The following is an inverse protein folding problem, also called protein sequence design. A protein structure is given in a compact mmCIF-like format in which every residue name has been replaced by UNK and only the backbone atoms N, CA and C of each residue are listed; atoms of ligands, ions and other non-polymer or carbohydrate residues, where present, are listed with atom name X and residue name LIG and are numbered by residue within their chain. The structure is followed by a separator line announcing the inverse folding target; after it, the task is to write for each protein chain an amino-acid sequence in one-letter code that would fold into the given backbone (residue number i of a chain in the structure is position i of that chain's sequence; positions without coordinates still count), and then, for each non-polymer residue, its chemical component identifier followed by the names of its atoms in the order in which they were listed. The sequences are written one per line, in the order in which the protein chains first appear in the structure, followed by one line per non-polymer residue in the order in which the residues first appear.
data_IF_803026454286
#
_entry.id   IF_803026454286
#
_cell.length_a   1.000
_cell.length_b   1.000
_cell.length_c   1.000
_cell.angle_alpha   90.00
_cell.angle_beta   90.00
_cell.angle_gamma   90.00
#
_symmetry.space_group_name_H-M   'P 1'
#
loop_
_entity.id
_entity.type
_entity.pdbx_description
1 polymer ?
#
# COMPACT_ATOMS: atom_id res chain seq x y z
N UNK A 1 -3.79 -17.43 -0.68
CA UNK A 1 -3.29 -16.29 -0.09
C UNK A 1 -4.63 -15.51 0.27
N UNK A 2 -5.46 -15.48 1.42
CA UNK A 2 -6.63 -14.39 1.12
C UNK A 2 -5.95 -13.05 1.28
N UNK A 3 -6.56 -12.50 0.29
CA UNK A 3 -6.54 -10.95 0.25
C UNK A 3 -7.66 -10.29 1.24
N UNK A 4 -7.07 -9.54 2.15
CA UNK A 4 -7.82 -8.33 3.40
C UNK A 4 -8.61 -8.17 2.96
N UNK A 5 -9.74 -8.55 4.15
CA UNK A 5 -11.14 -7.40 3.67
C UNK A 5 -11.38 -6.66 2.94
N UNK A 6 -10.30 -5.14 3.68
CA UNK A 6 -10.63 -4.24 3.69
C UNK A 6 -10.12 -4.19 1.97
N UNK A 7 -9.32 -4.73 1.57
CA UNK A 7 -8.64 -4.66 0.22
C UNK A 7 -9.77 -5.14 -0.59
N UNK A 8 -10.76 -6.12 -0.44
CA UNK A 8 -11.95 -6.49 -1.19
C UNK A 8 -13.17 -5.67 -0.82
N UNK A 9 -13.39 -4.80 -0.12
CA UNK A 9 -14.28 -3.96 0.13
C UNK A 9 -13.83 -2.84 -1.12
N UNK A 10 -12.44 -2.33 -0.93
CA UNK A 10 -12.16 -1.26 -1.61
C UNK A 10 -12.05 -1.95 -3.28
N UNK A 11 -12.18 -2.83 -3.43
CA UNK A 11 -12.09 -3.53 -4.89
C UNK A 11 -14.03 -3.53 -5.24
N UNK A 12 -14.72 -4.19 -4.50
CA UNK A 12 -16.00 -4.00 -4.94
C UNK A 12 -16.66 -2.56 -5.00
N UNK A 13 -16.53 -1.60 -4.37
CA UNK A 13 -16.63 0.03 -4.26
C UNK A 13 -16.26 0.43 -5.53
N UNK A 14 -14.88 0.43 -5.72
CA UNK A 14 -14.56 0.55 -6.95
C UNK A 14 -15.10 0.29 -7.96
N UNK A 15 -15.38 -1.22 -8.23
CA UNK A 15 -16.34 -1.51 -9.21
C UNK A 15 -18.13 -0.83 -8.73
N UNK A 16 -18.33 -0.59 -8.33
CA UNK A 16 -19.80 -0.10 -7.80
C UNK A 16 -20.06 1.60 -8.38
N UNK A 17 -18.68 2.16 -8.35
CA UNK A 17 -18.11 3.30 -8.57
C UNK A 17 -18.36 3.35 -9.93
N UNK A 18 -17.24 2.61 -10.83
CA UNK A 18 -17.24 2.31 -12.09
C UNK A 18 -18.54 2.56 -12.84
N UNK A 19 -19.66 1.25 -12.23
CA UNK A 19 -20.67 1.55 -12.24
C UNK A 19 -21.83 2.44 -12.20
N UNK A 20 -21.19 3.36 -11.47
CA UNK A 20 -22.44 4.39 -11.14
C UNK A 20 -21.99 5.49 -12.36
N UNK A 21 -20.63 5.43 -12.25
CA UNK A 21 -19.93 6.96 -13.41
C UNK A 21 -20.62 6.06 -14.77
N UNK A 22 -20.71 5.02 -15.49
CA UNK A 22 -21.37 4.81 -16.45
C UNK A 22 -22.67 5.14 -16.70
N UNK A 23 -23.34 5.30 -15.51
CA UNK A 23 -24.58 5.69 -15.48
C UNK A 23 -24.76 7.02 -15.76
N UNK A 24 -24.04 7.71 -15.48
CA UNK A 24 -23.73 9.17 -15.44
C UNK A 24 -23.12 9.82 -16.64
N UNK A 25 -22.63 9.14 -17.20
CA UNK A 25 -22.25 9.12 -18.57
C UNK A 25 -22.99 10.01 -19.72
N UNK A 26 -24.25 9.55 -19.49
CA UNK A 26 -25.30 10.48 -20.53
C UNK A 26 -25.74 11.46 -20.15
N UNK A 27 -24.97 12.11 -19.12
CA UNK A 27 -25.41 13.60 -18.16
C UNK A 27 -24.45 14.58 -18.66
N UNK A 28 -22.93 13.72 -18.48
CA UNK A 28 -21.78 14.52 -19.70
C UNK A 28 -22.17 14.69 -21.09
N UNK A 29 -22.57 13.97 -21.69
CA UNK A 29 -23.03 14.31 -22.72
C UNK A 29 -24.20 15.38 -23.09
N UNK A 30 -25.09 15.12 -22.45
CA UNK A 30 -25.93 16.87 -22.24
C UNK A 30 -25.18 17.84 -21.79
N UNK A 31 -24.50 17.55 -20.41
CA UNK A 31 -23.82 18.98 -20.15
C UNK A 31 -22.58 19.67 -21.18
N UNK A 32 -22.03 18.42 -21.60
CA UNK A 32 -21.46 19.09 -22.96
C UNK A 32 -22.27 19.18 -24.14
N UNK A 33 -23.31 19.12 -24.13
CA UNK A 33 -24.13 19.68 -25.81
C UNK A 33 -24.33 21.29 -25.39
N UNK A 34 -25.08 21.53 -24.41
CA UNK A 34 -25.33 22.19 -23.64
C UNK A 34 -24.22 23.36 -23.45
N UNK A 35 -23.11 23.04 -22.97
CA UNK A 35 -22.07 23.83 -22.56
C UNK A 35 -20.48 24.31 -24.03
N UNK A 36 -20.67 23.01 -24.66
CA UNK A 36 -20.06 22.91 -26.14
C UNK A 36 -20.55 23.43 -27.05
N UNK A 37 -21.79 23.86 -27.19
CA UNK A 37 -22.20 24.66 -28.64
C UNK A 37 -21.61 26.00 -28.31
N UNK A 38 -21.57 26.61 -27.14
CA UNK A 38 -20.98 27.72 -27.31
C UNK A 38 -19.08 27.98 -27.56
N UNK A 39 -18.64 26.62 -26.99
CA UNK A 39 -17.17 27.06 -27.24
C UNK A 39 -16.42 25.94 -28.25
N UNK A 40 -17.56 24.67 -29.01
CA UNK A 40 -17.00 23.70 -30.49
C UNK A 40 -15.57 23.45 -29.76
N UNK A 41 -15.18 22.66 -30.67
CA UNK A 41 -14.14 21.61 -30.90
C UNK A 41 -12.66 22.75 -30.26
N UNK A 42 -13.11 24.29 -29.03
CA UNK A 42 -11.28 24.77 -29.11
C UNK A 42 -10.86 24.07 -28.21
N UNK A 43 -9.49 24.25 -27.71
CA UNK A 43 -9.40 24.13 -26.36
C UNK A 43 -9.72 24.17 -25.46
N UNK A 44 -10.07 25.28 -25.33
CA UNK A 44 -11.09 25.39 -23.79
C UNK A 44 -12.13 25.05 -24.03
N UNK A 45 -13.20 24.56 -24.61
CA UNK A 45 -14.06 22.96 -25.07
C UNK A 45 -12.93 21.92 -24.61
N UNK A 46 -12.06 21.09 -24.97
CA UNK A 46 -11.83 20.34 -24.92
C UNK A 46 -11.34 20.02 -23.32
N UNK A 47 -10.60 21.08 -22.92
CA UNK A 47 -10.13 21.53 -21.33
C UNK A 47 -11.33 21.28 -20.27
N UNK A 48 -12.62 22.00 -20.60
CA UNK A 48 -13.77 21.90 -19.69
C UNK A 48 -14.60 20.32 -19.76
N UNK A 49 -14.14 20.02 -21.13
CA UNK A 49 -14.83 18.70 -21.01
C UNK A 49 -14.41 17.11 -20.64
N UNK A 50 -12.61 17.66 -20.01
CA UNK A 50 -12.08 16.92 -19.03
C UNK A 50 -12.27 16.97 -17.91
N UNK A 51 -12.29 18.43 -17.82
CA UNK A 51 -13.00 18.84 -15.95
C UNK A 51 -14.02 18.22 -15.79
N UNK A 52 -15.27 18.23 -16.23
CA UNK A 52 -16.75 18.07 -16.38
C UNK A 52 -16.72 16.70 -16.50
N UNK A 53 -16.18 15.64 -17.42
CA UNK A 53 -15.71 14.35 -17.13
C UNK A 53 -14.92 13.76 -15.94
N UNK A 54 -14.08 14.85 -15.32
CA UNK A 54 -13.47 14.28 -14.20
C UNK A 54 -14.96 14.47 -12.27
N UNK A 55 -15.51 15.41 -12.80
CA UNK A 55 -16.53 16.17 -12.05
C UNK A 55 -17.33 14.70 -11.73
N UNK A 56 -17.43 14.17 -12.98
CA UNK A 56 -18.50 12.66 -12.84
C UNK A 56 -17.95 11.91 -12.27
N UNK A 57 -16.83 11.27 -12.53
CA UNK A 57 -15.57 10.59 -11.81
C UNK A 57 -15.82 10.44 -10.14
N UNK A 58 -15.63 11.76 -9.99
CA UNK A 58 -15.60 12.51 -8.49
C UNK A 58 -17.13 12.16 -7.84
N UNK A 59 -18.30 12.42 -8.49
CA UNK A 59 -19.89 12.09 -8.13
C UNK A 59 -19.84 10.90 -7.96
N UNK A 60 -19.37 9.96 -8.95
CA UNK A 60 -19.21 8.62 -9.24
C UNK A 60 -18.42 7.57 -7.74
N UNK A 61 -17.55 8.36 -7.44
CA UNK A 61 -16.60 7.85 -6.22
C UNK A 61 -16.62 8.36 -5.02
N UNK A 62 -17.71 9.24 -4.78
CA UNK A 62 -17.74 10.00 -3.39
C UNK A 62 -18.28 8.64 -2.47
N UNK A 63 -19.48 7.91 -2.64
CA UNK A 63 -19.08 6.90 -2.00
C UNK A 63 -18.20 5.74 -1.62
N UNK A 64 -17.54 5.50 -2.83
CA UNK A 64 -16.40 4.35 -2.59
C UNK A 64 -15.03 5.36 -1.27
N UNK A 65 -15.29 6.90 -1.69
CA UNK A 65 -13.78 7.41 -1.05
C UNK A 65 -14.54 7.79 0.42
N UNK A 66 -15.77 7.78 1.11
CA UNK A 66 -16.26 7.80 2.18
C UNK A 66 -16.41 6.60 2.85
N UNK A 67 -16.08 5.14 2.26
CA UNK A 67 -15.92 3.71 2.53
C UNK A 67 -14.63 3.27 2.99
N UNK A 68 -13.62 3.97 2.17
CA UNK A 68 -12.18 3.96 1.96
C UNK A 68 -11.71 4.87 2.81
N UNK A 69 -12.21 5.96 3.30
CA UNK A 69 -11.48 6.89 4.63
C UNK A 69 -12.15 6.09 5.73
N UNK A 70 -12.85 5.33 6.33
CA UNK A 70 -13.51 4.64 7.28
C UNK A 70 -12.71 3.25 7.48
N UNK A 71 -12.46 2.29 6.46
CA UNK A 71 -11.44 1.95 6.43
C UNK A 71 -10.08 1.82 6.55
N UNK A 72 -9.79 2.84 6.43
CA UNK A 72 -8.54 3.32 6.42
C UNK A 72 -7.64 3.75 7.92
N UNK A 73 -8.98 4.85 8.29
CA UNK A 73 -9.08 5.25 9.94
C UNK A 73 -8.90 3.98 10.71
N UNK A 74 -9.34 2.31 10.63
CA UNK A 74 -9.59 1.55 11.37
C UNK A 74 -7.98 0.79 11.29
N UNK A 75 -7.57 0.86 9.99
CA UNK A 75 -6.08 0.27 9.13
C UNK A 75 -5.52 1.51 10.55
N UNK A 76 -5.29 2.59 10.04
CA UNK A 76 -4.39 3.39 10.90
C UNK A 76 -4.32 3.30 12.54
N UNK A 77 -5.24 3.15 13.33
CA UNK A 77 -5.53 2.79 14.70
C UNK A 77 -5.08 1.69 14.72
N UNK A 78 -5.10 0.31 14.08
CA UNK A 78 -5.19 -0.97 14.19
C UNK A 78 -3.79 -1.20 14.13
N UNK A 79 -3.13 -0.49 13.01
CA UNK A 79 -1.58 -1.11 12.74
C UNK A 79 -0.63 -0.07 13.54
N UNK A 80 -0.83 1.20 14.13
CA UNK A 80 -0.68 2.04 14.77
C UNK A 80 -0.26 1.37 16.24
N UNK A 81 -1.26 1.18 16.65
CA UNK A 81 -1.67 0.24 17.97
C UNK A 81 -0.80 -1.09 18.18
N UNK A 82 -0.54 -1.94 16.62
CA UNK A 82 0.35 -3.05 16.86
C UNK A 82 1.56 -2.64 16.82
N UNK A 83 2.45 -1.62 16.24
CA UNK A 83 3.15 -1.06 16.19
C UNK A 83 4.00 -0.72 17.45
N UNK A 84 3.21 0.37 18.67
CA UNK A 84 3.26 0.68 19.60
C UNK A 84 3.20 -0.69 20.95
N UNK A 85 2.39 -1.78 20.31
CA UNK A 85 2.84 -2.89 21.38
C UNK A 85 4.12 -3.21 20.93
N UNK A 86 4.40 -3.53 19.54
CA UNK A 86 5.86 -3.93 19.33
C UNK A 86 6.74 -3.36 20.25
N UNK A 87 6.77 -1.82 20.14
CA UNK A 87 8.10 -0.95 20.51
C UNK A 87 8.07 -0.91 22.34
N UNK A 88 7.02 -0.99 22.80
CA UNK A 88 6.87 -1.55 24.26
C UNK A 88 7.01 -2.91 24.72
N UNK A 89 6.78 -3.76 23.80
CA UNK A 89 6.66 -5.16 24.27
C UNK A 89 7.19 -5.76 25.63
N UNK A 90 6.70 -6.42 26.50
CA UNK A 90 7.09 -7.06 27.54
C UNK A 90 6.19 -8.60 27.61
N UNK A 91 7.23 -9.05 28.29
CA UNK A 91 6.47 -10.43 27.98
C UNK A 91 5.90 -10.78 29.35
N UNK A 92 6.43 -10.63 30.46
CA UNK A 92 5.84 -10.09 31.92
C UNK A 92 4.41 -9.48 31.86
N UNK A 93 4.07 -8.36 31.09
CA UNK A 93 2.78 -8.02 30.94
C UNK A 93 1.95 -8.29 30.09
N UNK A 94 2.62 -9.04 29.18
CA UNK A 94 1.61 -10.09 27.85
C UNK A 94 0.22 -10.83 28.22
N UNK A 95 -1.05 -10.69 28.29
CA UNK A 95 -2.27 -11.08 28.82
C UNK A 95 -2.15 -12.66 27.79
N UNK A 96 -1.96 -13.30 28.54
CA UNK A 96 -2.32 -14.65 28.63
C UNK A 96 -3.78 -14.72 28.61
N UNK A 97 -4.63 -15.76 27.65
CA UNK A 97 -5.60 -16.30 27.57
C UNK A 97 -6.39 -17.04 29.07
N UNK A 98 -4.79 -17.94 29.09
CA UNK A 98 -5.38 -18.96 30.75
C UNK A 98 -4.00 -18.58 31.60
N UNK A 99 -4.57 -17.56 32.05
CA UNK A 99 -3.11 -17.26 33.14
C UNK A 99 -2.57 -17.98 33.69
N UNK A 100 -2.76 -19.60 34.01
CA UNK A 100 -1.98 -20.71 34.51
C UNK A 100 -0.74 -21.32 33.51
N UNK A 101 -0.56 -20.52 31.85
CA UNK A 101 0.42 -21.14 30.72
C UNK A 101 1.09 -20.12 31.10
N UNK A 102 0.91 -18.81 31.66
CA UNK A 102 2.25 -17.96 31.71
C UNK A 102 3.60 -18.56 31.81
N UNK A 103 3.99 -19.36 32.85
CA UNK A 103 5.13 -19.80 33.19
C UNK A 103 5.73 -20.76 32.55
N UNK A 104 4.70 -21.48 31.71
CA UNK A 104 5.24 -22.30 30.37
C UNK A 104 5.42 -21.79 29.55
N UNK A 105 4.80 -20.68 28.94
CA UNK A 105 5.25 -19.98 28.23
C UNK A 105 6.70 -18.91 28.29
N UNK A 106 6.99 -18.58 29.10
CA UNK A 106 8.12 -18.21 29.70
C UNK A 106 9.09 -19.15 29.71
N UNK A 107 9.40 -20.37 30.62
CA UNK A 107 9.94 -21.48 30.22
C UNK A 107 10.42 -21.73 28.95
N UNK A 108 9.65 -22.08 27.64
CA UNK A 108 9.37 -22.23 26.64
C UNK A 108 10.33 -20.68 25.62
N UNK A 109 10.20 -19.77 25.86
CA UNK A 109 10.71 -18.89 25.50
C UNK A 109 11.68 -18.66 25.77
N UNK A 110 12.54 -19.09 27.50
CA UNK A 110 13.75 -19.19 27.57
C UNK A 110 14.45 -20.22 27.10
N UNK A 111 14.07 -21.66 26.91
CA UNK A 111 14.55 -22.41 26.69
C UNK A 111 15.04 -22.10 24.78
N UNK A 112 14.22 -21.79 24.08
CA UNK A 112 14.19 -20.94 22.79
C UNK A 112 15.83 -19.91 22.95
N UNK A 113 15.85 -18.90 23.63
CA UNK A 113 17.20 -18.02 24.00
C UNK A 113 18.20 -18.54 24.53
N UNK A 114 17.96 -19.72 25.33
CA UNK A 114 19.50 -20.93 25.98
C UNK A 114 20.34 -20.91 25.58
N UNK A 115 20.60 -21.26 24.45
CA UNK A 115 21.73 -21.31 23.32
C UNK A 115 22.29 -22.69 23.22
N UNK A 116 21.58 -23.39 24.12
CA UNK A 116 22.36 -24.84 24.64
C UNK A 116 21.81 -25.93 23.99
N UNK A 117 21.23 -25.90 23.36
CA UNK A 117 20.64 -26.42 21.79
C UNK A 117 21.66 -26.42 20.51
N UNK A 118 21.98 -25.36 20.32
CA UNK A 118 22.67 -24.75 19.00
C UNK A 118 24.18 -25.16 18.85
N UNK A 119 24.59 -25.43 20.42
CA UNK A 119 25.85 -26.00 20.43
C UNK A 119 26.71 -26.77 19.14
N UNK A 120 27.20 -26.19 18.08
CA UNK A 120 28.07 -27.07 17.38
C UNK A 120 28.85 -28.00 18.27
N UNK A 121 28.50 -29.17 18.97
CA UNK A 121 29.58 -30.76 19.31
C UNK A 121 30.83 -30.86 18.78
N UNK A 122 31.36 -29.87 18.81
CA UNK A 122 33.23 -30.00 17.68
C UNK A 122 34.12 -30.58 19.15
N UNK A 123 33.47 -32.09 19.22
CA UNK A 123 34.24 -32.75 20.21
C UNK A 123 35.36 -32.88 19.77
N UNK A 124 36.55 -32.24 19.44
CA UNK A 124 37.49 -32.42 19.09
C UNK A 124 38.62 -33.50 19.86
N UNK A 125 38.48 -34.60 19.42
CA UNK A 125 39.32 -36.33 19.44
C UNK A 125 40.48 -36.10 18.41
N UNK A 126 41.21 -35.77 18.95
CA UNK A 126 42.44 -36.32 18.18
C UNK A 126 42.71 -37.82 17.98
N UNK A 127 42.42 -38.12 16.67
CA UNK A 127 43.58 -39.30 16.04
C UNK A 127 43.49 -39.03 14.76
N UNK A 128 44.93 -39.11 14.72
CA UNK A 128 45.40 -40.23 12.85
C UNK A 128 44.16 -41.07 12.06
N UNK A 129 44.37 -40.55 10.45
CA UNK A 129 43.66 -41.50 9.84
C UNK A 129 43.00 -42.86 10.33
N UNK A 130 42.54 -43.29 10.17
CA UNK A 130 41.45 -44.21 9.47
C UNK A 130 39.93 -44.75 9.59
N UNK A 131 39.54 -44.98 8.63
CA UNK A 131 37.88 -45.33 8.31
C UNK A 131 36.73 -45.05 9.01
N UNK A 132 36.22 -44.52 7.83
CA UNK A 132 34.46 -44.13 8.32
C UNK A 132 33.18 -45.28 8.44
N UNK A 133 32.93 -45.25 9.35
CA UNK A 133 31.51 -46.03 9.89
C UNK A 133 30.35 -45.21 9.65
N UNK A 134 29.33 -45.66 9.07
CA UNK A 134 28.03 -45.03 9.11
C UNK A 134 27.54 -45.49 9.74
N UNK A 135 27.86 -43.73 10.76
CA UNK A 135 26.80 -43.87 12.71
C UNK A 135 25.63 -43.38 11.79
N UNK A 136 24.35 -44.15 12.34
CA UNK A 136 23.04 -44.16 13.02
C UNK A 136 23.52 -43.88 14.36
N UNK A 137 22.99 -42.49 14.81
CA UNK A 137 23.30 -42.92 16.51
C UNK A 137 22.54 -43.39 17.05
N UNK A 138 23.05 -44.55 17.97
CA UNK A 138 22.19 -44.81 18.53
C UNK A 138 21.26 -44.21 20.11
N UNK A 139 19.96 -44.77 20.16
CA UNK A 139 18.84 -44.02 21.01
C UNK A 139 19.74 -43.73 21.85
N UNK A 140 20.51 -44.42 22.59
CA UNK A 140 21.20 -43.85 23.97
C UNK A 140 22.16 -42.78 23.91
N UNK A 141 22.70 -42.18 22.78
CA UNK A 141 23.04 -41.01 23.09
C UNK A 141 22.56 -39.65 22.66
N UNK A 142 21.06 -39.80 22.34
CA UNK A 142 20.38 -39.13 22.29
C UNK A 142 19.35 -38.86 24.28
N UNK A 143 19.85 -39.85 24.53
CA UNK A 143 19.09 -40.14 26.14
C UNK A 143 20.52 -39.06 27.16
N UNK A 144 21.52 -39.56 26.89
CA UNK A 144 23.09 -38.80 26.90
C UNK A 144 23.02 -37.36 26.92
N UNK A 145 22.62 -36.98 25.57
CA UNK A 145 22.34 -35.53 25.44
C UNK A 145 21.38 -34.98 26.28
N UNK A 146 20.47 -35.28 26.22
CA UNK A 146 18.95 -34.55 27.19
C UNK A 146 19.34 -34.38 28.21
N UNK A 147 20.38 -35.69 29.54
CA UNK A 147 20.76 -35.49 30.18
C UNK A 147 21.53 -34.27 30.75
N UNK A 148 22.35 -34.21 29.56
CA UNK A 148 23.68 -33.02 29.89
C UNK A 148 22.67 -31.44 29.56
N UNK A 149 22.06 -31.37 28.76
CA UNK A 149 21.81 -30.43 28.37
C UNK A 149 20.46 -29.99 29.41
N UNK A 150 20.44 -31.06 29.97
CA UNK A 150 19.05 -31.03 31.43
C UNK A 150 20.21 -30.62 32.62
N UNK A 151 21.52 -31.00 32.57
CA UNK A 151 22.29 -30.58 33.42
C UNK A 151 23.20 -28.99 33.26
N UNK A 152 23.04 -28.89 32.33
CA UNK A 152 23.16 -27.06 31.81
C UNK A 152 22.21 -26.45 32.01
N UNK A 153 20.82 -26.30 32.29
CA UNK A 153 19.82 -25.91 32.35
C UNK A 153 19.90 -25.46 34.36
N UNK A 154 20.56 -26.63 34.72
CA UNK A 154 20.27 -26.47 36.32
C UNK A 154 20.75 -24.69 36.71
N UNK A 155 20.31 -24.17 37.73
CA UNK A 155 20.76 -22.78 38.32
C UNK A 155 21.96 -22.73 38.86
N UNK A 156 22.58 -23.67 39.41
CA UNK A 156 23.67 -23.78 39.56
C UNK A 156 24.90 -23.69 38.96
N UNK A 157 24.97 -24.74 37.88
CA UNK A 157 25.54 -24.68 36.34
C UNK A 157 25.39 -23.66 35.85
N UNK A 158 24.07 -22.51 35.73
CA UNK A 158 24.17 -21.43 35.34
C UNK A 158 24.70 -20.39 36.01
N UNK A 159 25.12 -20.50 37.21
CA UNK A 159 25.45 -19.56 37.78
C UNK A 159 27.22 -19.27 37.72
N UNK A 160 27.65 -20.48 37.18
CA UNK A 160 28.88 -20.48 37.17
C UNK A 160 29.77 -20.44 35.55
N UNK A 161 28.22 -20.88 34.76
CA UNK A 161 28.76 -21.10 33.17
C UNK A 161 28.40 -19.60 32.80
N UNK A 162 29.18 -18.65 31.90
CA UNK A 162 28.29 -17.64 31.29
C UNK A 162 27.04 -17.56 30.57
N UNK A 163 26.36 -18.61 30.70
CA UNK A 163 25.04 -18.92 30.36
C UNK A 163 23.97 -18.15 30.89
N UNK A 164 23.01 -17.27 29.95
CA UNK A 164 22.03 -16.42 30.67
C UNK A 164 21.15 -17.11 31.44
N UNK A 165 21.22 -16.47 32.87
CA UNK A 165 19.70 -16.79 33.29
C UNK A 165 18.04 -16.74 32.22
N UNK A 166 17.31 -17.49 32.88
CA UNK A 166 15.69 -17.30 32.10
C UNK A 166 15.56 -15.96 32.47
N UNK A 167 15.87 -14.78 33.36
CA UNK A 167 15.25 -13.45 33.10
C UNK A 167 15.99 -13.14 32.16
N UNK A 168 17.31 -13.14 31.85
CA UNK A 168 18.02 -12.52 30.77
C UNK A 168 18.09 -13.47 29.17
N UNK A 169 17.16 -14.35 29.11
CA UNK A 169 16.79 -15.26 28.21
C UNK A 169 15.27 -14.53 27.78
N UNK A 170 14.56 -13.66 28.82
CA UNK A 170 13.52 -13.56 28.75
C UNK A 170 13.72 -11.66 28.24
N UNK A 171 14.13 -11.28 29.11
CA UNK A 171 14.72 -9.68 28.21
C UNK A 171 15.41 -9.70 27.05
N UNK A 172 16.00 -10.61 26.43
CA UNK A 172 16.71 -11.33 25.03
C UNK A 172 15.49 -11.65 23.82
N UNK A 173 14.48 -11.52 24.65
CA UNK A 173 13.19 -11.62 23.57
C UNK A 173 12.37 -10.65 23.53
N UNK A 174 12.39 -9.87 24.71
CA UNK A 174 12.00 -8.90 24.49
C UNK A 174 12.55 -8.03 23.71
N UNK A 175 13.69 -8.01 23.85
CA UNK A 175 14.74 -6.99 23.09
C UNK A 175 14.47 -7.30 21.54
N UNK A 176 14.39 -8.46 20.91
CA UNK A 176 14.33 -9.24 19.66
C UNK A 176 12.84 -8.89 19.30
N UNK A 177 11.70 -8.91 19.88
CA UNK A 177 10.38 -8.43 19.39
C UNK A 177 10.58 -6.61 19.16
N UNK A 178 10.93 -6.24 20.29
CA UNK A 178 11.57 -4.33 20.36
C UNK A 178 12.10 -3.98 19.14
N UNK A 179 13.18 -4.87 18.68
CA UNK A 179 14.24 -4.60 17.41
C UNK A 179 13.82 -5.19 16.34
N UNK A 180 14.79 -6.57 16.09
CA UNK A 180 14.42 -7.50 14.86
C UNK A 180 13.09 -7.56 14.32
N UNK A 181 12.01 -7.81 15.20
CA UNK A 181 10.72 -8.24 15.15
C UNK A 181 10.28 -7.22 14.05
N UNK A 182 10.22 -6.08 14.78
CA UNK A 182 9.86 -5.05 14.95
C UNK A 182 10.28 -4.02 13.68
N UNK A 183 11.58 -4.45 13.21
CA UNK A 183 11.75 -3.84 11.80
C UNK A 183 11.41 -4.57 11.07
N UNK A 184 11.39 -5.91 10.78
CA UNK A 184 11.41 -6.68 9.61
C UNK A 184 9.83 -6.45 9.62
N UNK A 185 9.09 -6.39 10.96
CA UNK A 185 7.43 -5.81 10.18
C UNK A 185 7.64 -4.76 9.71
N UNK A 186 8.21 -3.73 10.25
CA UNK A 186 8.53 -2.19 9.38
C UNK A 186 8.95 -2.35 7.91
N UNK A 187 9.48 -3.08 7.50
CA UNK A 187 10.05 -3.59 6.40
C UNK A 187 8.96 -4.27 5.47
N UNK A 188 8.66 -5.02 5.93
CA UNK A 188 7.51 -5.95 5.20
C UNK A 188 6.29 -5.36 4.93
N UNK A 189 5.44 -4.84 6.23
CA UNK A 189 4.25 -4.37 6.05
C UNK A 189 4.06 -2.92 5.84
N UNK A 190 5.55 -2.46 6.18
CA UNK A 190 5.55 -0.48 6.44
C UNK A 190 5.09 0.11 7.65
N UNK A 191 4.69 1.30 7.40
CA UNK A 191 4.48 2.17 8.64
C UNK A 191 2.84 2.05 8.47
N UNK A 192 2.08 2.66 9.44
CA UNK A 192 0.78 2.90 9.36
C UNK A 192 0.22 3.87 8.09
N UNK A 193 0.88 4.73 7.67
CA UNK A 193 0.44 5.17 6.39
C UNK A 193 0.93 4.86 5.10
N UNK A 194 1.68 3.49 5.22
CA UNK A 194 2.26 3.08 4.22
C UNK A 194 1.59 2.19 3.36
N UNK A 195 1.75 2.41 2.33
CA UNK A 195 0.96 1.52 0.92
C UNK A 195 2.07 1.05 0.07
N UNK A 196 1.89 -0.67 0.01
CA UNK A 196 2.42 -1.38 -1.35
C UNK A 196 2.06 -0.51 -2.75
N UNK A 197 2.82 -0.31 -3.53
CA UNK A 197 1.96 0.30 -5.06
C UNK A 197 1.16 -0.76 -5.38
N UNK A 198 1.62 -2.30 -5.40
CA UNK A 198 1.05 -3.24 -6.08
C UNK A 198 0.02 -3.31 -5.17
N UNK A 199 -0.59 -3.26 -4.02
CA UNK A 199 -1.24 -3.32 -3.12
C UNK A 199 -2.45 -2.37 -3.27
N UNK A 200 -2.10 -0.79 -3.81
CA UNK A 200 -2.83 0.15 -4.69
C UNK A 200 -3.27 -0.47 -5.95
N UNK A 201 -2.79 -0.84 -6.70
CA UNK A 201 -2.92 -1.12 -8.06
C UNK A 201 -3.87 -2.09 -8.08
N UNK A 202 -3.62 -3.11 -7.51
CA UNK A 202 -4.63 -4.19 -6.88
C UNK A 202 -6.06 -3.55 -6.78
N UNK A 203 -6.43 -2.54 -6.00
CA UNK A 203 -7.51 -2.07 -5.66
C UNK A 203 -8.15 -1.25 -6.62
N UNK A 204 -7.47 -0.52 -7.37
CA UNK A 204 -8.11 -0.18 -8.46
C UNK A 204 -8.25 -1.01 -9.79
N UNK A 205 -7.91 -2.25 -9.80
CA UNK A 205 -8.20 -3.48 -10.87
C UNK A 205 -9.94 -3.20 -11.34
N UNK A 206 -10.96 -3.03 -10.81
CA UNK A 206 -11.91 -3.23 -11.44
C UNK A 206 -12.16 -1.38 -12.41
N UNK A 207 -11.16 -0.11 -12.05
CA UNK A 207 -11.38 1.13 -12.58
C UNK A 207 -10.33 0.67 -14.11
N UNK A 208 -8.97 -0.40 -13.50
CA UNK A 208 -8.14 -0.61 -14.85
C UNK A 208 -9.10 -1.40 -16.35
N UNK A 209 -9.84 -2.63 -15.55
CA UNK A 209 -10.23 -3.41 -16.58
C UNK A 209 -11.82 -2.59 -17.33
N UNK A 210 -11.89 -1.51 -16.43
CA UNK A 210 -13.37 -1.08 -17.10
C UNK A 210 -12.53 0.51 -18.60
N UNK A 211 -11.45 0.87 -17.59
CA UNK A 211 -10.66 1.91 -18.60
C UNK A 211 -10.32 1.29 -19.92
N UNK A 212 -9.38 -0.06 -19.83
CA UNK A 212 -9.25 -1.30 -21.16
C UNK A 212 -10.60 -1.24 -22.07
N UNK A 213 -11.64 -1.73 -21.19
CA UNK A 213 -12.88 -2.23 -21.92
C UNK A 213 -13.83 -0.85 -22.75
N UNK A 214 -13.98 0.29 -21.85
CA UNK A 214 -14.73 1.37 -22.52
C UNK A 214 -13.58 2.43 -23.44
N UNK A 215 -12.29 2.71 -23.31
CA UNK A 215 -11.34 3.01 -24.32
C UNK A 215 -11.26 2.43 -25.61
N UNK A 216 -10.48 0.86 -25.35
CA UNK A 216 -9.84 0.70 -26.39
C UNK A 216 -11.05 -0.34 -27.16
N UNK A 217 -12.38 -1.59 -26.31
CA UNK A 217 -12.88 -2.27 -26.41
C UNK A 217 -14.26 -1.73 -27.29
N UNK A 218 -15.11 -0.75 -26.41
CA UNK A 218 -16.05 -0.23 -26.35
C UNK A 218 -16.01 1.17 -27.36
N UNK A 219 -15.40 1.96 -27.38
CA UNK A 219 -15.13 3.00 -27.97
C UNK A 219 -16.25 4.25 -27.13
N UNK A 220 -16.28 4.14 -26.15
CA UNK A 220 -16.90 4.99 -24.89
C UNK A 220 -18.73 4.77 -25.01
N UNK A 221 -18.77 3.23 -25.83
CA UNK A 221 -20.57 3.04 -25.78
C UNK A 221 -21.37 3.78 -27.54
N UNK A 222 -19.99 4.41 -27.90
CA UNK A 222 -20.74 4.61 -29.32
C UNK A 222 -21.03 3.87 -30.36
N UNK A 223 -20.60 2.48 -30.31
CA UNK A 223 -20.89 1.71 -30.89
C UNK A 223 -20.11 0.84 -32.64
N UNK A 224 -19.54 2.12 -32.79
CA UNK A 224 -18.44 2.19 -33.74
C UNK A 224 -17.43 3.27 -33.60
N UNK A 225 -16.13 2.98 -33.90
CA UNK A 225 -15.21 3.98 -34.21
C UNK A 225 -15.16 5.03 -35.04
N UNK A 226 -16.03 4.57 -35.65
CA UNK A 226 -16.77 6.09 -36.66
C UNK A 226 -16.98 7.50 -36.41
N UNK A 227 -17.83 6.80 -35.44
CA UNK A 227 -19.42 7.28 -34.62
C UNK A 227 -18.24 7.86 -33.09
N UNK A 228 -17.52 7.50 -32.66
CA UNK A 228 -16.15 8.08 -31.79
C UNK A 228 -15.63 9.04 -32.28
N UNK A 229 -15.08 8.58 -33.22
CA UNK A 229 -13.71 9.61 -33.94
C UNK A 229 -14.81 11.03 -34.99
N UNK A 230 -16.32 11.04 -34.88
CA UNK A 230 -17.08 12.09 -35.34
C UNK A 230 -17.66 12.31 -33.56
N UNK A 231 -17.99 12.20 -33.31
CA UNK A 231 -18.18 12.65 -31.75
C UNK A 231 -17.17 13.23 -30.99
N UNK A 232 -15.85 13.18 -31.03
CA UNK A 232 -14.99 13.81 -30.19
C UNK A 232 -13.95 14.80 -30.81
N UNK A 233 -14.53 14.66 -32.00
CA UNK A 233 -13.72 15.52 -33.14
C UNK A 233 -12.53 15.37 -33.87
N UNK A 234 -12.16 13.88 -33.24
CA UNK A 234 -10.88 13.44 -34.08
C UNK A 234 -10.64 13.25 -35.25
N UNK A 235 -9.78 13.51 -36.08
CA UNK A 235 -9.44 13.49 -37.30
C UNK A 235 -9.07 11.82 -37.83
N UNK A 236 -8.36 10.96 -37.17
CA UNK A 236 -7.55 10.17 -37.38
C UNK A 236 -7.72 8.91 -35.97
N UNK A 237 -8.10 7.39 -36.10
CA UNK A 237 -8.07 6.41 -35.58
C UNK A 237 -6.60 6.88 -34.49
N UNK A 238 -5.58 7.25 -35.11
CA UNK A 238 -4.56 7.61 -34.48
C UNK A 238 -4.39 8.14 -33.02
N UNK A 239 -4.86 9.51 -33.33
CA UNK A 239 -5.50 10.44 -32.52
C UNK A 239 -6.42 10.10 -31.61
N UNK A 240 -7.37 9.63 -31.70
CA UNK A 240 -7.80 9.08 -30.45
C UNK A 240 -7.34 7.96 -29.86
N UNK A 241 -6.44 6.76 -30.16
CA UNK A 241 -5.85 5.97 -29.26
C UNK A 241 -4.79 6.81 -28.80
N UNK A 242 -3.82 7.88 -29.17
CA UNK A 242 -2.93 8.28 -28.53
C UNK A 242 -3.78 9.26 -27.66
N UNK A 243 -4.74 9.74 -27.36
CA UNK A 243 -5.18 10.85 -26.58
C UNK A 243 -5.64 9.75 -25.49
N UNK A 244 -6.29 8.17 -25.46
CA UNK A 244 -6.37 7.31 -25.14
C UNK A 244 -5.31 6.44 -24.19
N UNK A 245 -4.23 6.47 -24.61
CA UNK A 245 -3.08 5.87 -24.29
C UNK A 245 -2.43 6.24 -23.26
N UNK A 246 -2.20 8.24 -23.57
CA UNK A 246 -1.89 8.90 -22.29
C UNK A 246 -2.77 8.96 -21.20
N UNK A 247 -4.09 9.20 -21.93
CA UNK A 247 -5.19 9.30 -20.59
C UNK A 247 -5.01 7.65 -19.22
N UNK A 248 -4.82 6.48 -20.05
CA UNK A 248 -4.49 5.55 -19.77
C UNK A 248 -3.26 5.14 -18.51
N UNK A 249 -1.99 5.88 -19.19
CA UNK A 249 -0.82 5.97 -18.60
C UNK A 249 -0.80 7.20 -17.65
N UNK A 250 -1.24 7.82 -17.31
CA UNK A 250 -1.59 8.91 -16.55
C UNK A 250 -2.61 8.58 -15.32
N UNK A 251 -3.05 7.90 -15.51
CA UNK A 251 -4.26 7.19 -14.65
C UNK A 251 -3.38 6.00 -13.91
N UNK A 252 -3.07 5.43 -14.58
CA UNK A 252 -1.84 4.37 -14.01
C UNK A 252 -0.58 4.85 -12.91
N UNK A 253 0.00 6.37 -13.31
CA UNK A 253 0.78 6.57 -12.62
C UNK A 253 -0.09 7.52 -11.53
N UNK A 254 -1.34 8.26 -11.21
CA UNK A 254 -1.67 8.84 -10.78
C UNK A 254 -2.69 8.27 -9.70
N UNK A 255 -3.48 7.21 -9.98
CA UNK A 255 -4.80 6.47 -9.34
C UNK A 255 -3.87 6.16 -8.20
N UNK A 256 -2.78 5.44 -8.27
CA UNK A 256 -2.43 4.41 -7.23
C UNK A 256 -1.97 5.43 -5.71
N UNK A 257 -1.69 6.82 -5.84
CA UNK A 257 -1.41 7.66 -5.17
C UNK A 257 -2.60 8.23 -4.39
N UNK A 258 -4.16 8.09 -4.47
CA UNK A 258 -4.88 8.70 -3.71
C UNK A 258 -5.54 7.81 -2.94
N UNK A 259 -4.84 6.59 -2.59
CA UNK A 259 -4.71 5.76 -1.05
C UNK A 259 -3.85 6.35 -0.44
N UNK A 260 -2.50 6.24 -0.63
CA UNK A 260 -1.39 6.83 0.74
C UNK A 260 -1.82 8.46 0.65
N UNK A 261 -2.13 9.20 -0.51
CA UNK A 261 -2.48 10.80 0.18
C UNK A 261 -3.78 10.95 1.06
N UNK A 262 -4.70 9.85 0.66
CA UNK A 262 -5.61 9.70 1.78
C UNK A 262 -5.37 9.32 3.08
N UNK A 263 -4.68 8.20 3.24
CA UNK A 263 -4.01 7.82 4.64
C UNK A 263 -3.10 8.64 5.56
N UNK A 264 -2.08 9.40 4.22
CA UNK A 264 -1.69 10.52 5.02
C UNK A 264 -2.39 11.79 5.82
N UNK A 265 -3.61 11.83 4.61
CA UNK A 265 -4.35 13.26 5.24
C UNK A 265 -5.09 13.13 6.87
N UNK A 266 -5.57 11.50 6.76
CA UNK A 266 -6.06 10.99 7.93
C UNK A 266 -5.39 10.64 8.64
N UNK A 267 -4.49 10.60 8.90
CA UNK A 267 -3.18 10.42 9.69
C UNK A 267 -2.90 12.08 10.68
N UNK A 268 -2.78 12.80 9.58
CA UNK A 268 -2.77 14.54 10.15
C UNK A 268 -3.74 14.94 10.85
N UNK A 269 -4.67 14.29 10.55
CA UNK A 269 -6.27 14.91 10.93
C UNK A 269 -6.23 14.19 12.64
N UNK A 270 -5.53 13.38 12.75
CA UNK A 270 -5.50 11.80 14.23
C UNK A 270 -4.68 12.68 15.16
N UNK A 271 -3.11 13.33 14.18
CA UNK A 271 -2.93 13.62 15.35
C UNK A 271 -2.74 15.09 15.67
N UNK A 272 -3.67 15.89 14.74
CA UNK A 272 -4.12 17.22 14.65
C UNK A 272 -4.71 17.09 16.49
N UNK A 273 -4.40 18.16 17.84
CA UNK A 273 -4.53 18.60 19.16
C UNK A 273 -5.93 19.45 19.16
N UNK A 274 -6.62 19.55 17.85
CA UNK A 274 -7.42 20.02 17.44
C UNK A 274 -9.10 19.39 17.92
N UNK A 275 -10.09 20.47 18.36
CA UNK A 275 -11.14 20.50 18.25
C UNK A 275 -12.16 18.90 17.91
N UNK A 276 -13.13 17.95 18.63
CA UNK A 276 -13.42 16.93 17.36
C UNK A 276 -14.10 17.36 16.57
N UNK A 277 -14.87 18.71 15.94
CA UNK A 277 -15.56 19.10 15.05
C UNK A 277 -14.18 19.31 14.35
N UNK A 278 -13.20 19.89 14.17
CA UNK A 278 -11.94 19.75 13.36
C UNK A 278 -11.41 18.90 12.88
N UNK A 279 -11.22 17.37 13.86
CA UNK A 279 -11.06 16.23 12.95
C UNK A 279 -12.17 15.81 12.44
N UNK A 280 -13.49 15.63 12.47
CA UNK A 280 -14.71 15.32 11.42
C UNK A 280 -14.14 15.99 10.27
N UNK A 281 -14.24 17.48 10.20
CA UNK A 281 -14.11 18.22 9.10
C UNK A 281 -12.85 17.77 8.42
N UNK A 282 -11.26 17.33 9.05
CA UNK A 282 -10.27 16.72 8.08
C UNK A 282 -10.66 15.97 7.71
N UNK A 283 -11.12 14.95 9.10
CA UNK A 283 -11.83 13.81 8.13
C UNK A 283 -12.54 13.38 6.94
N UNK A 284 -13.11 14.40 7.12
CA UNK A 284 -14.54 14.61 5.59
C UNK A 284 -13.63 14.81 4.57
N UNK A 285 -12.68 15.98 4.76
CA UNK A 285 -11.69 16.76 3.51
C UNK A 285 -11.07 15.61 2.95
N UNK A 286 -10.31 14.90 4.30
CA UNK A 286 -9.62 13.84 3.50
C UNK A 286 -10.22 12.64 3.22
N UNK A 287 -11.38 12.61 2.92
CA UNK A 287 -12.21 11.40 2.40
C UNK A 287 -12.32 11.80 0.39
N UNK A 288 -12.75 13.18 0.19
CA UNK A 288 -12.87 14.09 -1.14
C UNK A 288 -11.63 14.48 -1.91
N UNK A 289 -11.07 15.32 -1.35
CA UNK A 289 -9.68 15.58 -1.85
C UNK A 289 -8.67 15.31 -2.43
N UNK A 290 -8.66 13.62 -2.17
CA UNK A 290 -7.22 13.05 -2.84
C UNK A 290 -8.30 12.03 -4.13
N UNK A 291 -9.44 12.02 -4.19
CA UNK A 291 -10.08 11.37 -5.17
C UNK A 291 -10.19 13.00 -6.22
N UNK A 292 -10.56 13.93 -6.01
CA UNK A 292 -10.93 15.40 -6.49
C UNK A 292 -9.75 15.70 -7.41
N UNK A 293 -8.56 15.94 -6.46
CA UNK A 293 -6.94 16.01 -7.01
C UNK A 293 -6.83 15.04 -8.19
N UNK A 294 -7.17 13.91 -7.69
CA UNK A 294 -6.62 13.15 -8.91
C UNK A 294 -7.20 13.07 -10.05
N UNK A 295 -8.57 12.93 -10.12
CA UNK A 295 -9.48 12.69 -10.83
C UNK A 295 -9.40 14.19 -11.90
N UNK A 296 -9.47 15.63 -11.28
CA UNK A 296 -9.12 16.58 -12.13
C UNK A 296 -7.92 17.27 -12.43
N UNK A 297 -6.97 16.70 -12.34
CA UNK A 297 -5.43 16.54 -12.60
C UNK A 297 -5.71 15.92 -14.00
N UNK A 298 -6.07 14.50 -13.52
CA UNK A 298 -5.86 13.70 -15.04
C UNK A 298 -6.63 14.23 -16.07
N UNK A 299 -8.33 14.88 -15.92
CA UNK A 299 -9.49 15.23 -16.92
C UNK A 299 -8.39 16.45 -17.32
N UNK A 300 -7.73 17.22 -16.58
CA UNK A 300 -7.55 18.62 -17.08
C UNK A 300 -6.30 18.72 -17.79
N UNK A 301 -5.35 17.28 -17.71
CA UNK A 301 -4.34 16.84 -18.54
C UNK A 301 -4.73 16.52 -19.88
N UNK A 302 -6.08 15.67 -19.83
CA UNK A 302 -6.42 14.74 -20.56
C UNK A 302 -6.98 15.52 -21.66
N UNK A 303 -8.01 16.35 -21.33
CA UNK A 303 -8.39 18.16 -22.06
C UNK A 303 -7.55 18.81 -22.77
N UNK A 304 -6.21 19.51 -22.02
CA UNK A 304 -5.05 19.82 -22.29
C UNK A 304 -4.18 19.00 -24.35
N UNK A 305 -4.32 17.81 -23.93
CA UNK A 305 -3.33 16.92 -25.20
C UNK A 305 -4.80 16.78 -25.64
N UNK A 306 -5.71 16.53 -25.60
CA UNK A 306 -6.85 15.98 -26.79
C UNK A 306 -6.87 17.65 -27.54
N UNK A 307 -7.20 18.67 -26.63
CA UNK A 307 -7.36 19.98 -27.16
C UNK A 307 -5.95 20.45 -28.21
N UNK A 308 -4.86 19.79 -27.84
CA UNK A 308 -3.55 19.75 -28.78
C UNK A 308 -4.12 19.00 -30.25
N UNK A 309 -4.50 17.61 -30.18
CA UNK A 309 -4.84 16.71 -31.15
C UNK A 309 -5.74 16.98 -32.29
N UNK A 310 -7.03 18.23 -31.46
CA UNK A 310 -7.88 18.23 -32.61
C UNK A 310 -7.45 19.48 -32.74
N UNK A 311 -6.82 20.69 -32.48
CA UNK A 311 -6.61 21.75 -32.84
C UNK A 311 -5.93 22.42 -33.70
N UNK A 312 -4.46 21.13 -33.14
CA UNK A 312 -3.18 20.80 -33.35
C UNK A 312 -2.02 21.58 -32.46
N UNK A 313 -0.82 21.76 -32.08
CA UNK A 313 -0.11 21.76 -31.66
C UNK A 313 -0.31 23.33 -30.60
N UNK A 314 0.26 23.55 -29.94
CA UNK A 314 0.40 25.04 -29.36
C UNK A 314 1.68 25.48 -27.98
N UNK A 315 2.58 25.81 -28.26
CA UNK A 315 3.15 25.86 -27.05
C UNK A 315 2.80 26.09 -25.76
N UNK A 316 1.68 26.88 -25.28
CA UNK A 316 1.18 27.49 -24.19
C UNK A 316 -0.01 26.22 -23.95
N UNK A 317 -0.30 25.40 -24.73
CA UNK A 317 -0.86 24.38 -23.88
C UNK A 317 -0.51 22.97 -24.04
N UNK A 318 0.76 22.89 -24.61
CA UNK A 318 2.02 21.72 -24.16
C UNK A 318 2.60 22.04 -23.11
N UNK A 319 2.95 23.60 -22.44
CA UNK A 319 3.17 23.81 -21.23
C UNK A 319 2.56 23.44 -20.47
N UNK A 320 1.51 23.82 -20.15
CA UNK A 320 0.39 23.63 -19.11
C UNK A 320 0.34 22.06 -19.32
N UNK A 321 0.26 21.48 -20.01
CA UNK A 321 -0.14 19.52 -20.29
C UNK A 321 1.18 18.90 -19.36
N UNK A 322 2.20 19.60 -19.53
CA UNK A 322 3.18 19.42 -19.02
C UNK A 322 3.31 19.58 -17.54
N UNK A 323 2.79 20.18 -17.45
CA UNK A 323 2.74 21.54 -16.02
C UNK A 323 1.85 20.13 -15.18
N UNK A 324 0.65 19.82 -15.59
CA UNK A 324 -0.38 18.76 -15.11
C UNK A 324 0.29 17.81 -15.03
N UNK A 325 0.69 16.82 -15.60
CA UNK A 325 1.41 16.08 -15.69
C UNK A 325 2.73 15.90 -14.70
N UNK A 326 3.47 16.83 -14.33
CA UNK A 326 4.00 17.23 -13.01
C UNK A 326 3.65 16.85 -12.00
N UNK A 327 2.47 17.87 -11.72
CA UNK A 327 1.71 17.72 -10.84
C UNK A 327 1.41 16.97 -10.56
N UNK A 328 0.55 15.71 -11.23
CA UNK A 328 -0.14 14.14 -11.28
C UNK A 328 1.33 13.47 -10.58
N UNK A 329 2.38 13.24 -11.22
CA UNK A 329 3.38 12.46 -11.13
C UNK A 329 4.14 12.92 -9.46
N UNK A 330 4.22 14.25 -9.33
CA UNK A 330 5.05 14.74 -7.97
C UNK A 330 4.84 13.23 -6.55
N UNK A 331 3.26 13.54 -6.79
CA UNK A 331 2.47 12.83 -5.27
C UNK A 331 3.52 11.14 -5.71
N UNK A 332 3.32 10.74 -6.68
CA UNK A 332 3.72 9.06 -7.22
C UNK A 332 4.97 9.27 -6.56
N UNK A 333 6.04 9.98 -7.39
CA UNK A 333 7.44 9.93 -7.07
C UNK A 333 7.71 10.22 -5.57
N UNK A 334 7.00 10.73 -5.01
CA UNK A 334 7.45 11.27 -3.48
C UNK A 334 6.86 10.13 -2.47
N UNK A 335 5.94 9.99 -2.96
CA UNK A 335 5.19 8.78 -2.17
C UNK A 335 6.06 7.44 -2.34
N UNK A 336 6.66 6.76 -3.68
CA UNK A 336 7.14 5.56 -3.74
C UNK A 336 8.73 5.38 -4.12
N UNK A 337 9.08 6.82 -4.27
CA UNK A 337 10.63 6.52 -4.61
C UNK A 337 11.79 7.69 -3.64
N UNK A 338 10.96 8.91 -3.17
CA UNK A 338 11.62 9.82 -2.55
C UNK A 338 12.36 8.42 -1.25
N UNK A 339 10.94 8.19 -0.26
CA UNK A 339 11.38 6.90 0.81
C UNK A 339 12.03 5.83 0.86
N UNK A 340 12.09 5.04 -0.20
CA UNK A 340 13.22 4.66 -0.43
C UNK A 340 14.42 4.75 -0.65
N UNK A 341 15.12 5.66 -1.92
CA UNK A 341 16.18 6.28 -1.87
C UNK A 341 16.62 6.86 -0.20
N UNK A 342 15.76 7.58 0.46
CA UNK A 342 16.65 7.95 1.88
C UNK A 342 16.50 6.40 2.82
N UNK A 343 15.66 6.01 2.57
CA UNK A 343 16.31 4.54 3.77
C UNK A 343 17.41 3.56 3.20
N UNK A 344 17.22 3.76 1.97
CA UNK A 344 18.77 2.82 1.30
C UNK A 344 19.90 3.12 1.63
N UNK A 345 20.16 4.44 2.02
CA UNK A 345 21.67 5.22 2.37
C UNK A 345 21.41 5.20 4.03
N UNK A 346 21.09 4.65 4.67
CA UNK A 346 20.93 4.88 6.10
C UNK A 346 21.14 4.01 6.79
N UNK A 347 21.38 2.78 5.99
CA UNK A 347 21.66 1.20 6.66
C UNK A 347 22.93 0.75 6.22
N UNK A 348 23.74 1.11 6.72
CA UNK A 348 25.30 0.21 6.61
C UNK A 348 24.67 -1.06 6.52
N UNK A 349 25.20 -1.56 5.59
CA UNK A 349 25.12 -3.26 5.98
C UNK A 349 26.19 -3.66 6.78
N UNK A 350 25.83 -3.97 8.09
CA UNK A 350 27.23 -4.38 9.17
C UNK A 350 26.83 -5.95 9.21
#
# INVERSE_FOLDING_TARGET
VWLAPWLLVTMLLDWVSVRTFQLLLPLVGEWQATLGSSLGSSYYGCLLYGLLYSLTCVIAYAPASAAAAVSFSVKLQQHGFMLSQLEGFDVHEAKCTVSADRPILEAEIAAVYDEIDDLPLSVALDSTEEAWPRLTPPAAEGEQLLQESNVLRSAAVRSVTSYPSVAECLELFNADVRGPLRRATLRHCGGATDLPLATCMQAFLPFWLFLLSSNFLSYDGYGSLRSALKAEGYQSVLQLYAADCVFVLLSLATMPTTFPLLLRMLHWGFQSTASLATRIVVMSLAAVLPFTFSFTLLGAAYGCFTGMLINGPKLSWLVLFIFLCALSLCPWYAIYFHDRLATRFIIPTS
#
